data_IF_932822910103
#
_entry.id   IF_932822910103
#
_cell.length_a   1.000
_cell.length_b   1.000
_cell.length_c   1.000
_cell.angle_alpha   90.00
_cell.angle_beta   90.00
_cell.angle_gamma   90.00
#
_symmetry.space_group_name_H-M   'P 1'
#
loop_
_entity.id
_entity.type
_entity.pdbx_description
1 polymer ?
#
# COMPACT_ATOMS: atom_id res chain seq x y z
N UNK A 1 -15.98 -12.17 -6.77
CA UNK A 1 -17.45 -12.12 -6.38
C UNK A 1 -18.19 -10.49 -6.77
N UNK A 2 -19.48 -11.27 -7.44
CA UNK A 2 -20.85 -10.27 -8.11
C UNK A 2 -20.84 -9.18 -6.97
N UNK A 3 -21.32 -9.59 -5.90
CA UNK A 3 -21.51 -8.60 -4.34
C UNK A 3 -19.99 -7.65 -4.52
N UNK A 4 -19.08 -7.57 -4.53
CA UNK A 4 -18.23 -6.37 -4.14
C UNK A 4 -18.33 -5.39 -5.15
N UNK A 5 -18.38 -5.75 -6.26
CA UNK A 5 -18.64 -4.97 -7.78
C UNK A 5 -19.61 -4.17 -7.10
N UNK A 6 -21.02 -4.77 -6.99
CA UNK A 6 -21.79 -4.11 -6.50
C UNK A 6 -22.07 -3.09 -5.74
N UNK A 7 -20.75 -3.48 -4.27
CA UNK A 7 -21.18 -2.36 -3.46
C UNK A 7 -20.09 -0.97 -4.15
N UNK A 8 -19.18 -1.47 -5.30
CA UNK A 8 -18.57 -0.31 -5.35
C UNK A 8 -19.25 0.63 -6.34
N UNK A 9 -20.31 0.47 -6.86
CA UNK A 9 -21.16 0.72 -8.02
C UNK A 9 -22.26 1.68 -7.24
N UNK A 10 -22.13 1.65 -5.66
CA UNK A 10 -23.19 2.46 -4.94
C UNK A 10 -22.60 3.91 -4.92
N UNK A 11 -23.95 4.76 -5.81
CA UNK A 11 -23.42 5.88 -5.96
C UNK A 11 -23.26 7.26 -5.07
N UNK A 12 -24.02 6.46 -3.63
CA UNK A 12 -23.46 7.84 -2.74
C UNK A 12 -22.52 6.86 -1.41
N UNK A 13 -21.95 5.84 -1.75
CA UNK A 13 -21.11 5.01 -0.51
C UNK A 13 -19.70 6.01 -0.62
N UNK A 14 -19.40 6.67 0.24
CA UNK A 14 -18.02 7.32 0.47
C UNK A 14 -16.95 6.36 1.23
N UNK A 15 -17.79 5.79 2.59
CA UNK A 15 -17.33 5.06 3.20
C UNK A 15 -17.51 3.42 3.01
N UNK A 16 -16.50 2.81 3.06
CA UNK A 16 -16.65 1.50 2.97
C UNK A 16 -15.20 0.05 3.55
N UNK A 17 -15.98 -0.23 4.44
CA UNK A 17 -14.89 -1.23 5.10
C UNK A 17 -15.43 -2.76 4.61
N UNK A 18 -14.38 -3.27 4.34
CA UNK A 18 -14.40 -5.02 3.86
C UNK A 18 -13.93 -5.88 4.81
N UNK A 19 -14.79 -6.33 5.52
CA UNK A 19 -14.28 -7.52 6.59
C UNK A 19 -14.52 -8.65 6.13
N UNK A 20 -14.09 -9.55 5.92
CA UNK A 20 -14.03 -11.13 5.04
C UNK A 20 -13.53 -12.09 6.42
N UNK A 21 -13.85 -12.44 7.62
CA UNK A 21 -13.40 -12.84 8.55
C UNK A 21 -14.17 -14.87 8.73
N UNK A 22 -13.70 -15.66 8.00
CA UNK A 22 -13.80 -16.75 7.86
C UNK A 22 -13.04 -17.46 8.61
N UNK A 23 -13.33 -18.56 9.66
CA UNK A 23 -11.96 -18.85 10.74
C UNK A 23 -11.31 -20.35 9.54
N UNK A 24 -11.12 -20.25 8.75
CA UNK A 24 -10.83 -21.09 7.96
C UNK A 24 -10.44 -20.87 6.68
N UNK A 25 -10.62 -19.90 5.81
CA UNK A 25 -10.30 -19.37 4.61
C UNK A 25 -9.26 -18.25 4.29
N UNK A 26 -8.10 -18.85 3.69
CA UNK A 26 -6.99 -18.26 3.87
C UNK A 26 -7.32 -17.34 1.98
N UNK A 27 -8.40 -17.77 1.42
CA UNK A 27 -9.12 -16.71 0.55
C UNK A 27 -8.75 -15.93 0.26
N UNK A 28 -8.09 -15.41 -0.91
CA UNK A 28 -8.03 -14.17 -1.10
C UNK A 28 -9.21 -13.43 -1.96
N UNK A 29 -9.26 -12.29 -1.52
CA UNK A 29 -10.75 -11.81 -1.90
C UNK A 29 -10.65 -11.45 -3.75
N UNK A 30 -10.96 -12.54 -4.04
CA UNK A 30 -11.38 -12.13 -5.43
C UNK A 30 -12.50 -11.14 -6.13
N UNK A 31 -12.04 -10.19 -6.66
CA UNK A 31 -13.25 -9.35 -7.30
C UNK A 31 -12.50 -8.69 -8.42
N UNK A 32 -13.70 -8.88 -9.74
CA UNK A 32 -13.18 -8.08 -10.75
C UNK A 32 -13.43 -6.72 -10.76
N UNK A 33 -12.48 -5.83 -10.79
CA UNK A 33 -12.81 -4.65 -11.06
C UNK A 33 -12.24 -4.13 -11.91
N UNK A 34 -12.01 -4.72 -12.98
CA UNK A 34 -12.04 -4.06 -14.99
C UNK A 34 -13.33 -3.26 -15.10
N UNK A 35 -14.58 -3.55 -15.10
CA UNK A 35 -15.52 -3.02 -15.29
C UNK A 35 -16.01 -2.09 -13.97
N UNK A 36 -15.29 -1.78 -13.20
CA UNK A 36 -15.40 -0.38 -11.89
C UNK A 36 -14.51 0.22 -12.64
N UNK A 37 -15.28 1.64 -12.41
CA UNK A 37 -15.32 3.07 -13.31
C UNK A 37 -15.76 4.33 -11.90
N UNK A 38 -15.27 5.09 -11.59
CA UNK A 38 -16.01 6.37 -11.03
C UNK A 38 -16.94 6.39 -9.89
N UNK A 39 -16.17 4.92 -8.97
CA UNK A 39 -16.79 4.83 -7.53
C UNK A 39 -16.65 6.43 -6.49
N UNK A 40 -17.79 6.22 -5.98
CA UNK A 40 -17.71 7.43 -5.19
C UNK A 40 -16.79 7.58 -3.32
N UNK A 41 -16.57 6.14 -3.67
CA UNK A 41 -15.64 6.26 -2.57
C UNK A 41 -14.38 7.21 -1.99
N UNK A 42 -14.18 7.48 -1.35
CA UNK A 42 -13.57 8.42 -0.51
C UNK A 42 -12.58 8.10 0.20
N UNK A 43 -13.18 6.84 1.17
CA UNK A 43 -12.66 6.17 2.08
C UNK A 43 -12.48 4.19 2.33
N UNK A 44 -11.44 4.16 2.03
CA UNK A 44 -11.62 2.18 2.02
C UNK A 44 -10.97 1.63 2.99
N UNK A 45 -11.45 0.82 3.77
CA UNK A 45 -10.43 -0.02 4.43
C UNK A 45 -10.32 -2.00 4.03
N UNK A 46 -9.97 -2.35 3.99
CA UNK A 46 -10.14 -3.76 3.70
C UNK A 46 -9.37 -4.70 4.87
N UNK A 47 -10.55 -4.99 5.73
CA UNK A 47 -9.74 -5.40 6.60
C UNK A 47 -9.27 -7.36 6.31
N UNK A 48 -8.99 -8.11 5.11
CA UNK A 48 -9.18 -9.29 4.83
C UNK A 48 -7.80 -9.02 3.65
N UNK A 49 -7.51 -10.50 3.22
CA UNK A 49 -6.22 -10.68 2.37
C UNK A 49 -7.24 -10.04 0.89
N UNK A 50 -5.76 -9.38 0.59
CA UNK A 50 -6.46 -8.79 -0.78
C UNK A 50 -4.84 -8.89 -1.77
N UNK A 51 -5.20 -8.85 -2.74
CA UNK A 51 -3.80 -9.18 -4.37
C UNK A 51 -3.31 -8.14 -4.43
N UNK A 52 -1.98 -8.35 -4.09
CA UNK A 52 -1.18 -7.01 -4.62
C UNK A 52 -1.42 -6.33 -6.28
N UNK A 53 -1.65 -7.57 -6.80
CA UNK A 53 -2.14 -6.98 -8.36
C UNK A 53 -3.36 -6.75 -8.69
N UNK A 54 -3.94 -6.42 -7.66
CA UNK A 54 -5.53 -5.52 -7.51
C UNK A 54 -5.57 -4.23 -7.48
N UNK A 55 -4.19 -3.62 -6.96
CA UNK A 55 -4.28 -2.61 -6.71
C UNK A 55 -4.32 -1.72 -7.76
N UNK A 56 -3.62 -1.36 -8.77
CA UNK A 56 -3.47 -0.44 -9.97
C UNK A 56 -5.13 -0.80 -10.29
N UNK A 57 -5.83 -1.68 -10.43
CA UNK A 57 -7.56 -1.35 -10.99
C UNK A 57 -8.68 -1.00 -9.85
N UNK A 58 -7.53 -1.09 -8.91
CA UNK A 58 -8.55 -0.69 -7.57
C UNK A 58 -8.66 1.17 -7.70
N UNK A 59 -7.58 1.49 -7.98
CA UNK A 59 -7.33 2.76 -7.96
C UNK A 59 -7.86 3.80 -9.10
N UNK A 60 -8.09 2.76 -10.01
CA UNK A 60 -8.85 3.12 -11.56
C UNK A 60 -10.46 3.26 -10.97
N UNK A 61 -10.61 2.49 -10.40
CA UNK A 61 -11.93 2.02 -9.92
C UNK A 61 -12.48 3.44 -8.92
N UNK A 62 -11.40 3.89 -7.88
CA UNK A 62 -11.65 4.81 -6.72
C UNK A 62 -11.01 6.22 -6.99
N UNK A 63 -11.09 6.76 -8.47
CA UNK A 63 -10.31 8.12 -8.38
C UNK A 63 -10.39 8.84 -7.13
N UNK A 64 -11.64 8.91 -6.49
CA UNK A 64 -12.00 9.92 -5.29
C UNK A 64 -11.04 9.47 -4.20
N UNK A 65 -10.60 8.39 -3.90
CA UNK A 65 -9.92 7.97 -2.84
C UNK A 65 -9.09 8.94 -1.66
N UNK A 66 -9.37 8.75 -0.37
CA UNK A 66 -8.68 9.84 0.04
C UNK A 66 -7.77 9.06 1.04
N UNK A 67 -8.50 7.67 1.64
CA UNK A 67 -7.87 7.39 2.18
C UNK A 67 -7.87 5.85 2.05
N UNK A 68 -7.00 5.17 2.44
CA UNK A 68 -6.47 3.55 1.79
C UNK A 68 -5.98 2.88 3.57
N UNK A 69 -6.58 1.83 3.64
CA UNK A 69 -6.11 1.00 4.55
C UNK A 69 -5.99 -0.91 4.01
N UNK A 70 -5.13 -1.28 3.91
CA UNK A 70 -4.88 -2.39 3.83
C UNK A 70 -4.52 -3.73 4.63
N UNK A 71 -5.08 -4.17 5.54
CA UNK A 71 -4.22 -5.08 6.51
C UNK A 71 -3.42 -6.37 6.11
N UNK A 72 -3.77 -6.86 4.97
CA UNK A 72 -2.73 -7.82 4.34
C UNK A 72 -3.18 -7.89 2.92
N UNK A 73 -1.75 -7.48 2.67
CA UNK A 73 -1.62 -7.29 0.97
C UNK A 73 -0.67 -9.51 0.59
N UNK A 74 -1.06 -9.87 -0.38
CA UNK A 74 -0.25 -10.93 -0.62
C UNK A 74 -0.30 -11.56 -2.31
N UNK A 75 0.45 -12.39 -2.67
CA UNK A 75 0.64 -12.55 -4.47
C UNK A 75 1.69 -11.89 -4.71
N UNK A 76 1.71 -12.18 -6.28
CA UNK A 76 2.94 -11.69 -6.84
C UNK A 76 2.15 -10.35 -7.74
N UNK A 77 3.47 -9.02 -8.23
CA UNK A 77 2.73 -8.65 -8.88
C UNK A 77 3.23 -8.65 -10.11
N UNK A 78 2.04 -9.17 -11.06
CA UNK A 78 2.49 -9.85 -12.50
C UNK A 78 2.12 -9.00 -13.63
N UNK A 79 2.05 -7.11 -13.20
CA UNK A 79 1.14 -6.53 -13.81
C UNK A 79 -0.18 -6.66 -14.22
N UNK A 80 -0.30 -5.07 -14.50
CA UNK A 80 -2.05 -4.73 -14.96
C UNK A 80 -1.90 -4.67 -16.43
N UNK A 81 -3.34 -5.11 -17.11
CA UNK A 81 -3.69 -4.42 -18.01
C UNK A 81 -3.91 -3.08 -18.41
N UNK A 82 -3.48 -2.15 -16.66
CA UNK A 82 -3.79 -0.55 -16.87
C UNK A 82 -2.49 -0.26 -16.73
N UNK A 83 -1.10 -1.04 -16.94
CA UNK A 83 -0.05 -0.67 -16.24
C UNK A 83 0.89 1.08 -16.91
N UNK A 84 -0.11 0.72 -18.39
CA UNK A 84 0.41 2.04 -19.32
C UNK A 84 -0.48 2.97 -18.95
N UNK A 85 -1.66 2.89 -18.43
CA UNK A 85 -2.79 4.04 -18.55
C UNK A 85 -2.17 4.32 -16.66
N UNK A 86 -2.10 6.17 -16.93
CA UNK A 86 -1.93 7.17 -16.25
C UNK A 86 -3.15 7.73 -15.66
N UNK A 87 -3.47 7.55 -14.07
CA UNK A 87 -4.24 8.27 -13.41
C UNK A 87 -3.65 8.81 -12.42
N UNK A 88 -3.82 10.07 -11.80
CA UNK A 88 -3.40 10.79 -10.74
C UNK A 88 -4.39 10.82 -9.56
N UNK A 89 -3.99 10.12 -8.45
CA UNK A 89 -4.90 9.77 -7.22
C UNK A 89 -4.74 11.56 -6.48
N UNK A 90 -4.75 12.59 -7.11
CA UNK A 90 -5.04 13.86 -6.07
C UNK A 90 -5.72 13.97 -4.97
N UNK A 91 -6.04 12.91 -4.57
CA UNK A 91 -7.00 13.79 -3.11
C UNK A 91 -6.63 12.36 -2.49
N UNK A 92 -5.68 11.66 -2.43
CA UNK A 92 -5.29 9.72 -2.28
C UNK A 92 -3.94 10.74 -1.27
N UNK A 93 -4.23 10.77 0.01
CA UNK A 93 -3.56 11.50 1.39
C UNK A 93 -3.43 10.41 2.39
N UNK A 94 -3.89 9.73 2.48
CA UNK A 94 -3.84 8.37 3.57
C UNK A 94 -3.48 7.07 2.80
N UNK A 95 -2.40 6.15 3.08
CA UNK A 95 -1.91 5.31 3.00
C UNK A 95 -1.46 4.28 4.06
N UNK A 96 -2.29 3.16 4.13
CA UNK A 96 -1.81 2.38 5.23
C UNK A 96 -1.13 0.58 4.96
N UNK A 97 -1.11 -0.05 4.12
CA UNK A 97 -0.71 -0.97 3.56
C UNK A 97 0.02 -2.17 4.68
N UNK A 98 -0.38 -3.57 4.49
CA UNK A 98 0.70 -4.67 4.94
C UNK A 98 0.65 -5.35 3.95
N UNK A 99 1.95 -6.20 3.94
CA UNK A 99 2.56 -7.13 3.02
C UNK A 99 3.10 -7.92 3.61
N UNK A 100 2.70 -9.54 3.45
CA UNK A 100 2.95 -10.23 3.67
C UNK A 100 3.93 -11.31 2.92
N UNK A 101 4.69 -11.20 2.77
CA UNK A 101 5.75 -12.27 1.97
C UNK A 101 5.69 -11.13 0.67
N UNK A 102 5.50 -10.26 0.58
CA UNK A 102 6.04 -9.81 -0.68
C UNK A 102 6.86 -8.67 -1.07
N UNK A 103 8.03 -8.80 -2.16
CA UNK A 103 8.68 -8.53 -2.15
C UNK A 103 8.77 -6.41 -2.83
N UNK A 104 9.84 -5.43 -2.33
CA UNK A 104 9.99 -4.05 -2.49
C UNK A 104 9.40 -3.81 -4.10
N UNK A 105 9.87 -4.52 -4.83
CA UNK A 105 9.73 -3.69 -6.47
C UNK A 105 8.09 -3.37 -6.22
N UNK A 106 6.99 -4.49 -6.17
CA UNK A 106 5.53 -4.47 -5.89
C UNK A 106 5.58 -2.58 -5.57
N UNK A 107 5.89 -2.55 -4.59
CA UNK A 107 5.39 -1.22 -3.82
C UNK A 107 6.09 -0.18 -4.25
N UNK A 108 7.39 -0.22 -4.73
CA UNK A 108 7.59 0.51 -5.68
C UNK A 108 7.56 1.37 -6.63
N UNK A 109 6.62 -0.02 -7.43
CA UNK A 109 6.30 0.42 -8.50
C UNK A 109 4.65 1.06 -8.68
N UNK A 110 4.16 1.23 -7.31
CA UNK A 110 2.70 1.60 -6.93
C UNK A 110 3.56 3.21 -6.31
N UNK A 111 4.22 3.18 -5.92
CA UNK A 111 4.85 5.03 -5.24
C UNK A 111 4.81 5.65 -6.50
N UNK A 112 5.83 4.82 -7.17
CA UNK A 112 6.06 6.07 -8.52
C UNK A 112 5.26 6.23 -9.96
N UNK A 113 3.68 5.08 -9.41
CA UNK A 113 2.44 6.06 -9.59
C UNK A 113 1.78 7.02 -9.59
N UNK A 114 1.43 6.41 -8.09
CA UNK A 114 0.25 6.85 -7.53
C UNK A 114 0.40 8.10 -6.48
N UNK A 115 1.46 7.57 -5.26
CA UNK A 115 2.07 8.11 -3.85
C UNK A 115 2.17 9.46 -3.96
N UNK A 116 2.01 10.05 -5.63
CA UNK A 116 2.65 11.75 -5.36
C UNK A 116 1.81 12.95 -4.48
N UNK A 117 0.71 12.38 -4.16
CA UNK A 117 -0.13 13.35 -3.56
C UNK A 117 -0.57 12.91 -1.59
N UNK A 118 0.20 11.79 -1.44
CA UNK A 118 0.41 10.75 -0.36
C UNK A 118 1.18 12.02 0.64
N UNK A 119 0.26 12.34 1.76
CA UNK A 119 1.12 13.13 3.23
C UNK A 119 1.57 11.88 3.79
N UNK A 120 0.71 10.76 4.22
CA UNK A 120 0.59 10.21 5.74
C UNK A 120 0.73 8.18 5.01
N UNK A 121 1.96 7.60 4.62
CA UNK A 121 2.31 6.62 4.45
C UNK A 121 2.63 5.58 5.63
N UNK A 122 1.79 4.50 6.03
CA UNK A 122 2.37 3.73 6.35
C UNK A 122 2.78 2.41 6.45
N UNK A 123 3.99 1.48 6.47
CA UNK A 123 3.95 0.45 5.46
C UNK A 123 4.16 -0.55 6.71
N UNK A 124 3.54 -1.87 6.96
CA UNK A 124 4.08 -3.06 7.71
C UNK A 124 4.48 -4.13 6.92
N UNK A 125 5.72 -4.50 6.59
CA UNK A 125 5.98 -5.43 6.03
C UNK A 125 6.84 -6.98 7.23
N UNK A 126 6.24 -7.80 6.55
CA UNK A 126 7.62 -9.45 7.05
C UNK A 126 8.09 -9.85 6.18
N UNK A 127 8.84 -10.35 6.56
CA UNK A 127 10.34 -10.99 5.80
C UNK A 127 10.65 -10.75 5.24
N UNK A 128 10.19 -9.87 4.15
CA UNK A 128 11.74 -9.36 2.69
C UNK A 128 12.12 -7.93 3.51
N UNK A 129 13.51 -8.33 3.83
CA UNK A 129 14.67 -7.70 4.55
C UNK A 129 15.12 -6.01 3.13
N UNK A 130 14.53 -6.14 1.94
CA UNK A 130 14.30 -5.46 0.97
C UNK A 130 14.03 -3.49 1.71
N UNK A 131 12.92 -4.20 2.36
CA UNK A 131 12.07 -3.21 3.53
C UNK A 131 13.24 -2.27 3.93
N UNK A 132 14.80 -2.67 4.79
CA UNK A 132 15.14 -2.53 6.03
C UNK A 132 16.43 -1.66 4.88
N UNK A 133 15.66 -1.33 3.57
CA UNK A 133 17.22 -0.46 2.77
C UNK A 133 16.52 1.10 2.69
N UNK A 134 17.61 1.55 3.90
CA UNK A 134 16.99 3.27 4.15
C UNK A 134 17.33 4.36 2.96
N UNK A 135 18.59 4.16 2.65
CA UNK A 135 18.75 4.81 1.37
C UNK A 135 17.78 4.61 0.23
N UNK A 136 17.45 3.53 -0.45
CA UNK A 136 15.93 3.10 -0.97
C UNK A 136 15.00 3.90 -1.02
N UNK A 137 14.64 3.97 0.41
CA UNK A 137 13.60 4.72 1.15
C UNK A 137 13.17 6.31 0.92
N UNK A 138 14.80 6.74 1.18
CA UNK A 138 15.22 7.92 0.67
C UNK A 138 15.15 8.41 -0.51
N UNK A 139 15.65 7.79 -1.39
CA UNK A 139 15.72 8.24 -2.71
C UNK A 139 14.06 8.00 -3.48
N UNK A 140 13.30 6.66 -2.95
CA UNK A 140 11.80 7.24 -3.16
C UNK A 140 11.01 8.33 -3.19
N UNK A 141 11.07 8.43 -1.68
CA UNK A 141 10.24 9.40 -1.11
C UNK A 141 11.01 10.89 -1.88
N UNK A 142 12.35 11.17 -1.98
CA UNK A 142 12.79 12.70 -2.61
C UNK A 142 12.19 12.72 -4.04
N UNK A 143 12.09 11.44 -4.40
CA UNK A 143 11.47 11.46 -5.81
C UNK A 143 10.04 11.40 -6.24
N UNK A 144 9.32 10.35 -5.07
CA UNK A 144 7.72 10.25 -6.02
C UNK A 144 7.04 11.14 -5.18
N UNK A 145 7.55 11.28 -3.68
CA UNK A 145 6.14 11.54 -2.73
C UNK A 145 6.56 13.14 -2.28
N UNK A 146 6.31 14.03 -2.66
CA UNK A 146 6.67 15.26 -2.01
C UNK A 146 5.94 16.15 -1.45
N UNK A 147 4.56 15.31 -1.05
CA UNK A 147 3.76 15.84 -0.30
C UNK A 147 3.76 14.55 1.06
N UNK A 148 4.81 14.15 1.27
CA UNK A 148 4.92 13.15 2.41
C UNK A 148 5.05 14.11 3.58
N UNK A 149 4.33 13.65 4.52
CA UNK A 149 4.40 14.40 5.75
C UNK A 149 5.10 13.27 6.81
N UNK A 150 4.04 12.30 7.02
CA UNK A 150 4.10 11.53 7.90
C UNK A 150 4.85 9.77 7.00
N UNK A 151 5.82 9.47 7.74
CA UNK A 151 6.03 8.21 7.33
C UNK A 151 6.60 6.78 8.48
N UNK A 152 6.08 5.63 8.13
CA UNK A 152 6.05 4.70 9.35
C UNK A 152 6.25 3.59 8.85
N UNK A 153 6.92 2.72 9.43
CA UNK A 153 7.88 1.31 8.72
C UNK A 153 7.86 0.57 10.41
N UNK A 154 7.15 -0.59 9.82
CA UNK A 154 7.20 -1.01 10.88
C UNK A 154 7.52 -2.56 9.87
N UNK A 155 9.06 -3.39 10.21
CA UNK A 155 9.54 -4.39 9.80
C UNK A 155 9.54 -5.51 10.79
N UNK A 156 8.93 -7.13 10.55
CA UNK A 156 9.28 -8.08 11.55
C UNK A 156 9.76 -9.44 10.70
N UNK A 157 10.66 -9.75 11.08
CA UNK A 157 11.51 -10.88 10.81
C UNK A 157 13.37 -10.55 11.00
N UNK A 158 13.85 -12.08 9.94
CA UNK A 158 15.20 -11.75 10.50
C UNK A 158 16.06 -10.61 9.59
N UNK A 159 16.75 -9.75 10.78
CA UNK A 159 17.66 -8.80 10.19
C UNK A 159 19.05 -9.11 10.51
N UNK A 160 19.52 -10.47 10.53
CA UNK A 160 20.86 -10.62 10.56
C UNK A 160 21.71 -10.44 9.25
N UNK A 161 21.15 -10.47 8.66
CA UNK A 161 22.52 -9.89 7.59
C UNK A 161 22.45 -8.06 6.69
N UNK A 162 21.65 -7.16 7.99
CA UNK A 162 21.09 -6.32 7.66
C UNK A 162 21.01 -5.13 8.22
N UNK A 163 22.12 -5.25 9.58
CA UNK A 163 22.30 -4.09 10.91
C UNK A 163 22.60 -2.73 9.83
N UNK A 164 23.71 -2.63 9.07
CA UNK A 164 24.31 -1.66 8.39
C UNK A 164 23.43 -1.18 7.37
N UNK A 165 21.99 -1.49 7.32
CA UNK A 165 20.87 -1.02 6.18
C UNK A 165 19.87 -0.54 7.54
N UNK A 166 19.67 -0.98 8.59
CA UNK A 166 18.92 -0.42 9.50
C UNK A 166 19.57 0.69 10.29
N UNK A 167 20.69 0.76 10.44
CA UNK A 167 21.45 1.76 11.46
C UNK A 167 21.65 3.41 10.44
N UNK A 168 21.34 3.18 9.22
CA UNK A 168 21.34 3.98 7.98
C UNK A 168 19.65 4.81 8.16
N UNK A 169 18.61 4.55 8.33
CA UNK A 169 17.74 5.14 9.29
C UNK A 169 18.09 6.07 10.22
N UNK A 170 19.58 6.44 10.79
CA UNK A 170 19.72 7.35 11.74
C UNK A 170 20.61 8.29 10.87
N UNK A 171 20.53 8.37 9.18
CA UNK A 171 20.80 9.29 8.37
C UNK A 171 20.10 10.63 8.90
N UNK A 172 20.70 11.87 8.54
CA UNK A 172 20.18 13.68 8.86
C UNK A 172 19.12 13.46 8.07
N UNK A 173 19.05 12.94 6.85
CA UNK A 173 17.36 12.99 6.36
C UNK A 173 16.38 12.65 7.35
N UNK A 174 16.49 11.27 8.16
CA UNK A 174 15.27 10.67 8.69
C UNK A 174 15.57 10.95 10.65
N UNK A 175 16.63 11.58 10.65
CA UNK A 175 16.12 12.76 11.82
C UNK A 175 15.43 13.68 11.91
N UNK A 176 15.81 14.48 10.85
CA UNK A 176 15.29 15.51 10.51
C UNK A 176 14.10 15.61 10.75
N UNK A 177 13.37 14.54 9.72
CA UNK A 177 11.78 14.49 9.69
C UNK A 177 11.54 14.01 10.67
N UNK A 178 11.96 13.35 11.90
CA UNK A 178 11.41 12.58 13.29
C UNK A 178 10.24 11.89 12.61
N UNK A 179 10.25 11.00 11.56
CA UNK A 179 9.59 9.36 10.81
C UNK A 179 9.76 8.14 11.97
N UNK A 180 8.93 7.22 11.74
CA UNK A 180 9.00 6.05 12.54
C UNK A 180 9.74 5.10 11.81
N UNK A 181 10.39 4.10 12.42
CA UNK A 181 10.74 3.00 11.73
C UNK A 181 10.79 2.44 13.26
N UNK A 182 10.24 1.21 12.97
CA UNK A 182 10.64 0.13 13.91
C UNK A 182 10.78 -1.48 13.32
N UNK A 183 11.62 -2.11 14.24
CA UNK A 183 12.03 -3.42 13.46
C UNK A 183 11.90 -4.46 14.82
N UNK A 184 11.21 -5.63 14.24
CA UNK A 184 11.30 -6.54 14.83
C UNK A 184 11.77 -8.04 14.75
N UNK A 185 12.58 -8.25 15.74
CA UNK A 185 13.36 -9.90 15.37
C UNK A 185 12.15 -10.96 16.39
N UNK A 186 12.08 -11.80 15.00
CA UNK A 186 11.20 -12.74 15.07
C UNK A 186 11.92 -14.52 15.53
#
# INVERSE_FOLDING_TARGET
SILFLCIFRLPVLKYCTLTYRTKKDQRLLSIDLTECKDSPIEHLVINTRFRVNLLVDLFFCLPQLRYLLIDSLDGYYYGSHRDECSIVLQHLKYVSLKFDCIHFNPLEILINKFFRHVEVLRISAIYDQTYLNAKKWEELIISFMPSLRVFDINHRGSALKYHDLIDQFNSSFWIERNWSFTHQHH
#
